data_IF_404944858475
#
_entry.id   IF_404944858475
#
_cell.length_a   1.000
_cell.length_b   1.000
_cell.length_c   1.000
_cell.angle_alpha   90.00
_cell.angle_beta   90.00
_cell.angle_gamma   90.00
#
_symmetry.space_group_name_H-M   'P 1'
#
loop_
_entity.id
_entity.type
_entity.pdbx_description
1 polymer ?
#
# COMPACT_ATOMS: atom_id res chain seq x y z
N UNK A 1 -45.58 5.40 4.87
CA UNK A 1 -44.93 4.38 3.31
C UNK A 1 -43.81 4.13 3.76
N UNK A 2 -43.67 2.95 3.32
CA UNK A 2 -42.74 1.19 3.36
C UNK A 2 -41.92 1.57 1.82
N UNK A 3 -40.82 1.79 2.04
CA UNK A 3 -39.80 1.78 0.41
C UNK A 3 -39.14 0.17 0.82
N UNK A 4 -39.68 -0.72 -0.27
CA UNK A 4 -38.77 -2.00 -0.06
C UNK A 4 -37.58 -2.05 -0.12
N UNK A 5 -36.99 -3.12 0.85
CA UNK A 5 -35.83 -3.87 0.75
C UNK A 5 -35.78 -4.77 -0.44
N UNK A 6 -35.44 -4.45 -1.18
CA UNK A 6 -34.96 -5.63 -2.24
C UNK A 6 -33.57 -5.06 -3.15
N UNK A 7 -32.38 -5.33 -2.67
CA UNK A 7 -31.23 -5.18 -3.54
C UNK A 7 -29.69 -5.70 -2.38
N UNK A 8 -30.07 -6.33 -1.03
CA UNK A 8 -29.25 -6.61 -0.41
C UNK A 8 -28.47 -8.25 -0.64
N UNK A 9 -29.59 -9.14 -1.14
CA UNK A 9 -28.93 -10.67 -0.76
C UNK A 9 -28.16 -11.08 -2.11
N UNK A 10 -28.21 -10.05 -3.00
CA UNK A 10 -27.39 -10.70 -4.42
C UNK A 10 -26.19 -10.05 -4.22
N UNK A 11 -25.61 -9.04 -3.03
CA UNK A 11 -24.34 -8.40 -3.88
C UNK A 11 -23.23 -8.83 -2.79
N UNK A 12 -23.47 -9.81 -1.28
CA UNK A 12 -22.95 -9.97 -0.49
C UNK A 12 -21.57 -11.44 -1.64
N UNK A 13 -22.22 -12.30 -2.35
CA UNK A 13 -21.93 -13.49 -2.86
C UNK A 13 -21.04 -13.06 -4.01
N UNK A 14 -20.73 -11.73 -4.71
CA UNK A 14 -19.88 -11.82 -5.31
C UNK A 14 -18.19 -11.00 -4.68
N UNK A 15 -18.53 -10.18 -3.51
CA UNK A 15 -17.40 -9.47 -2.97
C UNK A 15 -16.71 -10.73 -1.96
N UNK A 16 -17.43 -12.12 -1.63
CA UNK A 16 -16.85 -12.69 -0.49
C UNK A 16 -15.73 -13.96 -1.42
N UNK A 17 -16.37 -14.14 -3.03
CA UNK A 17 -15.83 -15.06 -4.21
C UNK A 17 -14.35 -14.05 -4.82
N UNK A 18 -14.38 -12.90 -4.54
CA UNK A 18 -13.58 -12.26 -5.55
C UNK A 18 -11.96 -12.09 -4.36
N UNK A 19 -12.82 -11.74 -2.92
CA UNK A 19 -11.93 -11.81 -1.68
C UNK A 19 -11.01 -13.64 -1.82
N UNK A 20 -12.02 -14.18 -1.39
CA UNK A 20 -11.96 -15.96 -1.25
C UNK A 20 -10.32 -15.98 -2.57
N UNK A 21 -11.03 -15.78 -3.21
CA UNK A 21 -10.03 -16.54 -4.97
C UNK A 21 -8.62 -15.85 -4.29
N UNK A 22 -8.65 -14.17 -3.42
CA UNK A 22 -7.39 -13.54 -3.62
C UNK A 22 -6.83 -14.12 -2.29
N UNK A 23 -7.48 -14.34 -1.45
CA UNK A 23 -6.79 -15.11 -0.45
C UNK A 23 -6.29 -16.18 -0.71
N UNK A 24 -6.72 -17.00 -1.49
CA UNK A 24 -6.47 -18.26 -2.14
C UNK A 24 -4.80 -18.15 -2.09
N UNK A 25 -5.20 -17.36 -3.42
CA UNK A 25 -3.64 -17.34 -4.25
C UNK A 25 -2.37 -16.76 -2.59
N UNK A 26 -2.62 -15.98 -1.88
CA UNK A 26 -1.37 -15.24 -0.90
C UNK A 26 -1.69 -16.54 -0.44
N UNK A 27 -2.11 -17.61 0.11
CA UNK A 27 -2.34 -18.38 0.88
C UNK A 27 -1.20 -19.64 0.43
N UNK A 28 -1.08 -19.59 -1.34
CA UNK A 28 -0.67 -20.86 -1.48
C UNK A 28 0.76 -20.71 -1.25
N UNK A 29 2.03 -21.62 -1.49
CA UNK A 29 3.12 -21.62 -1.12
C UNK A 29 3.97 -20.36 -2.20
N UNK A 30 3.29 -19.55 -3.74
CA UNK A 30 3.62 -18.43 -4.66
C UNK A 30 3.18 -17.64 -3.93
N UNK A 31 2.29 -17.21 -3.99
CA UNK A 31 1.82 -16.07 -3.32
C UNK A 31 2.08 -15.68 -1.58
N UNK A 32 2.28 -16.44 -0.81
CA UNK A 32 3.15 -16.51 -0.16
C UNK A 32 4.25 -15.79 0.12
N UNK A 33 5.25 -16.67 -0.92
CA UNK A 33 7.01 -16.21 -1.01
C UNK A 33 6.63 -14.34 -1.80
N UNK A 34 5.53 -14.02 -2.44
CA UNK A 34 5.17 -12.92 -2.91
C UNK A 34 5.43 -11.50 -1.56
N UNK A 35 4.18 -12.37 -0.65
CA UNK A 35 3.91 -11.40 0.20
C UNK A 35 5.08 -11.24 1.11
N UNK A 36 6.07 -12.27 1.50
CA UNK A 36 6.86 -12.45 2.48
C UNK A 36 7.71 -11.20 1.40
N UNK A 37 8.20 -11.11 0.07
CA UNK A 37 8.84 -10.10 -0.35
C UNK A 37 8.53 -8.68 -0.23
N UNK A 38 6.93 -8.05 -0.45
CA UNK A 38 6.34 -7.11 0.33
C UNK A 38 6.63 -6.74 1.43
N UNK A 39 6.65 -7.63 2.05
CA UNK A 39 7.49 -7.17 3.52
C UNK A 39 8.29 -6.94 3.78
N UNK A 40 9.42 -7.79 2.90
CA UNK A 40 10.79 -7.64 2.90
C UNK A 40 10.75 -5.53 2.31
N UNK A 41 10.40 -5.35 1.20
CA UNK A 41 10.14 -4.14 1.22
C UNK A 41 9.79 -2.84 2.28
N UNK A 42 8.80 -3.56 2.90
CA UNK A 42 8.55 -2.47 4.15
C UNK A 42 9.46 -2.28 4.88
N UNK A 43 10.03 -3.22 4.60
CA UNK A 43 11.03 -3.31 5.86
C UNK A 43 12.36 -2.67 5.23
N UNK A 44 12.96 -2.98 4.44
CA UNK A 44 13.84 -2.38 3.55
C UNK A 44 14.12 -0.67 3.72
N UNK A 45 12.09 -0.53 3.32
CA UNK A 45 12.38 1.26 2.82
C UNK A 45 12.63 1.96 4.58
N UNK A 46 12.03 0.94 5.91
CA UNK A 46 12.52 2.26 6.87
C UNK A 46 13.61 2.00 7.32
N UNK A 47 14.05 0.63 7.27
CA UNK A 47 15.99 1.26 7.11
C UNK A 47 16.44 1.80 6.59
N UNK A 48 16.71 2.29 5.32
CA UNK A 48 17.27 2.66 4.00
C UNK A 48 16.91 3.80 3.73
N UNK A 49 14.98 4.57 3.69
CA UNK A 49 14.92 5.92 3.14
C UNK A 49 16.03 6.92 3.65
N UNK A 50 15.96 7.54 2.17
CA UNK A 50 16.97 8.82 2.24
C UNK A 50 16.41 9.79 1.58
N UNK A 51 16.00 10.97 1.86
CA UNK A 51 15.81 12.32 1.48
C UNK A 51 16.80 13.26 1.75
N UNK A 52 17.31 14.07 0.67
CA UNK A 52 18.00 15.22 1.17
C UNK A 52 19.14 14.88 2.24
N UNK A 53 19.56 13.86 2.45
CA UNK A 53 20.81 12.95 2.39
C UNK A 53 20.59 12.74 4.43
N UNK A 54 19.24 12.18 4.53
CA UNK A 54 18.83 11.60 5.88
C UNK A 54 17.94 10.71 5.68
N UNK A 55 18.26 10.06 6.50
CA UNK A 55 17.24 8.93 7.05
C UNK A 55 16.33 9.06 8.11
N UNK A 56 14.67 8.79 7.34
CA UNK A 56 13.82 9.16 8.18
C UNK A 56 13.25 7.78 8.70
N UNK A 57 12.67 7.57 9.98
CA UNK A 57 12.51 6.69 11.19
C UNK A 57 10.40 6.84 10.40
N UNK A 58 9.85 5.65 10.55
CA UNK A 58 8.24 5.21 10.59
C UNK A 58 7.69 7.21 10.98
N UNK A 59 8.08 7.46 12.29
CA UNK A 59 7.56 8.19 13.35
C UNK A 59 7.61 9.85 12.39
N UNK A 60 9.21 9.71 12.01
CA UNK A 60 9.20 10.98 11.40
C UNK A 60 8.88 11.64 10.06
N UNK A 61 8.89 10.50 9.78
CA UNK A 61 7.46 10.44 8.51
C UNK A 61 6.06 10.95 8.81
N UNK A 62 5.28 10.05 9.51
CA UNK A 62 4.17 10.58 10.09
C UNK A 62 3.91 11.80 10.47
N UNK A 63 5.04 12.07 11.16
CA UNK A 63 5.07 14.09 12.06
C UNK A 63 5.32 15.11 10.96
N UNK A 64 6.10 14.34 10.09
CA UNK A 64 6.81 15.78 9.07
C UNK A 64 6.00 16.19 7.68
N UNK A 65 5.80 14.78 7.39
CA UNK A 65 4.86 15.02 6.23
C UNK A 65 3.70 15.82 6.01
N UNK A 66 3.05 16.02 7.11
CA UNK A 66 1.70 16.95 6.96
C UNK A 66 2.35 18.75 6.45
N UNK A 67 3.51 18.58 7.50
CA UNK A 67 3.72 19.97 7.10
C UNK A 67 4.94 20.47 5.79
N UNK A 68 4.52 19.16 4.71
CA UNK A 68 5.62 19.55 3.60
C UNK A 68 5.19 19.93 2.44
N UNK A 69 3.80 20.16 1.99
CA UNK A 69 2.98 21.05 1.25
C UNK A 69 3.60 20.28 -0.27
N UNK A 70 3.64 19.30 -0.25
CA UNK A 70 3.72 18.38 -1.57
C UNK A 70 4.76 17.12 -1.21
N UNK A 71 3.99 16.33 -1.98
CA UNK A 71 5.16 14.81 -1.90
C UNK A 71 6.50 14.79 -2.40
N UNK A 72 7.50 13.97 -1.31
CA UNK A 72 8.92 13.50 -1.23
C UNK A 72 9.22 12.26 -1.86
N UNK A 73 9.53 12.46 -2.72
CA UNK A 73 10.53 11.17 -3.29
C UNK A 73 12.04 10.61 -2.42
N UNK A 74 11.61 9.50 -2.40
CA UNK A 74 12.91 9.05 -1.07
C UNK A 74 13.49 7.94 -1.29
N UNK A 75 14.67 8.25 -1.85
CA UNK A 75 15.54 6.81 -2.43
C UNK A 75 15.34 5.44 -1.21
N UNK A 76 15.30 4.50 -1.46
CA UNK A 76 15.81 3.16 -0.33
C UNK A 76 15.96 2.27 -1.16
N UNK A 77 16.78 1.23 -0.55
CA UNK A 77 17.33 0.03 -1.22
C UNK A 77 16.92 -0.88 -0.65
N UNK A 78 16.18 -1.75 -2.22
CA UNK A 78 15.64 -3.40 -1.59
C UNK A 78 16.64 -4.07 -2.38
N UNK A 79 16.65 -5.44 -1.91
CA UNK A 79 17.81 -6.42 -2.43
C UNK A 79 19.14 -6.31 -3.02
N UNK A 80 19.68 -4.97 -2.68
CA UNK A 80 20.72 -4.31 -3.23
C UNK A 80 20.48 -3.38 -4.87
N UNK A 81 19.14 -3.37 -5.05
CA UNK A 81 18.84 -2.47 -5.89
C UNK A 81 17.92 -1.22 -5.21
N UNK A 82 18.44 0.19 -5.66
CA UNK A 82 18.03 1.40 -5.64
C UNK A 82 16.40 1.90 -5.99
N UNK A 83 15.84 2.12 -5.56
CA UNK A 83 13.98 2.47 -6.04
C UNK A 83 14.01 4.23 -5.33
N UNK A 84 12.62 4.65 -5.74
CA UNK A 84 12.50 5.64 -5.34
C UNK A 84 10.62 5.27 -5.07
N UNK A 85 10.79 5.95 -3.26
CA UNK A 85 9.01 5.89 -2.78
C UNK A 85 8.86 6.89 -2.95
N UNK A 86 7.38 7.65 -3.00
CA UNK A 86 6.83 8.36 -3.03
C UNK A 86 5.83 8.82 -1.18
N UNK A 87 6.19 9.51 -0.87
CA UNK A 87 5.84 10.32 0.73
C UNK A 87 4.99 11.56 0.29
N UNK A 88 3.57 11.63 0.95
CA UNK A 88 2.72 12.69 1.04
C UNK A 88 1.88 12.61 1.85
N UNK A 89 1.36 13.46 2.08
CA UNK A 89 0.04 13.46 3.07
C UNK A 89 -1.41 14.09 2.36
N UNK A 90 -2.41 13.48 2.96
CA UNK A 90 -3.88 13.30 2.22
C UNK A 90 -4.40 13.96 3.59
N UNK A 91 -5.00 15.28 3.23
CA UNK A 91 -6.10 15.45 3.96
C UNK A 91 -7.44 15.26 3.78
N UNK A 92 -7.99 14.03 4.70
CA UNK A 92 -9.36 13.13 4.08
C UNK A 92 -10.61 13.58 4.81
N UNK A 93 -11.81 13.75 4.31
CA UNK A 93 -12.65 14.42 4.34
C UNK A 93 -13.17 13.39 6.25
N UNK A 94 -12.08 12.29 6.55
CA UNK A 94 -12.50 11.61 7.66
C UNK A 94 -11.48 11.50 8.47
N UNK A 95 -10.50 11.13 7.84
CA UNK A 95 -8.85 10.64 8.73
C UNK A 95 -8.02 11.22 7.65
N UNK A 96 -6.83 12.17 8.15
CA UNK A 96 -5.81 12.34 7.42
C UNK A 96 -4.94 11.49 7.62
N UNK A 97 -4.29 11.74 6.04
CA UNK A 97 -2.95 10.36 5.78
C UNK A 97 -1.73 10.43 5.50
N UNK A 98 -0.95 9.70 5.69
CA UNK A 98 0.25 10.45 4.98
C UNK A 98 0.36 8.89 4.33
N UNK A 99 0.21 9.09 2.90
CA UNK A 99 0.60 8.02 1.88
C UNK A 99 1.81 7.78 1.85
N UNK A 100 2.41 6.68 1.69
CA UNK A 100 3.96 6.15 1.21
C UNK A 100 3.54 5.04 0.40
N UNK A 101 4.22 5.06 -0.93
CA UNK A 101 4.02 4.71 -2.45
C UNK A 101 5.12 3.98 -2.43
N UNK A 102 5.69 2.52 -2.23
CA UNK A 102 6.82 1.55 -2.51
C UNK A 102 6.64 0.89 -3.70
N UNK A 103 6.90 1.70 -4.83
CA UNK A 103 7.48 0.63 -5.95
C UNK A 103 7.93 -0.56 -5.62
N UNK A 104 7.20 -1.90 -6.22
CA UNK A 104 7.75 -3.39 -5.96
C UNK A 104 7.53 -3.96 -8.02
N UNK A 105 8.57 -4.69 -7.69
CA UNK A 105 8.50 -5.99 -8.91
C UNK A 105 7.58 -7.54 -8.84
N UNK A 106 7.46 -7.35 -7.93
CA UNK A 106 7.16 -8.65 -7.39
C UNK A 106 5.62 -8.83 -7.25
N UNK A 107 4.26 -7.99 -7.88
CA UNK A 107 3.46 -8.51 -8.00
C UNK A 107 3.15 -8.33 -9.96
N UNK A 108 4.04 -8.53 -10.71
CA UNK A 108 3.62 -8.73 -12.16
C UNK A 108 2.92 -9.40 -12.77
N UNK A 109 2.55 -10.78 -11.82
CA UNK A 109 1.78 -11.35 -12.93
C UNK A 109 0.75 -12.68 -12.09
N UNK A 110 0.07 -11.67 -11.18
CA UNK A 110 -1.49 -12.30 -11.11
C UNK A 110 -2.44 -11.96 -12.63
N UNK A 111 -2.23 -13.66 -13.19
CA UNK A 111 -2.89 -13.15 -14.89
C UNK A 111 -4.02 -12.76 -14.43
N UNK A 112 -4.78 -11.66 -15.45
CA UNK A 112 -5.98 -10.98 -15.68
C UNK A 112 -7.04 -12.09 -15.89
N UNK A 113 -6.98 -13.23 -16.38
CA UNK A 113 -7.61 -14.10 -16.75
C UNK A 113 -8.54 -14.64 -15.72
N UNK A 114 -8.18 -14.50 -14.20
CA UNK A 114 -9.41 -14.98 -13.44
C UNK A 114 -10.05 -14.15 -12.99
N UNK A 115 -9.95 -13.00 -13.44
CA UNK A 115 -10.40 -11.52 -12.13
C UNK A 115 -11.74 -10.94 -13.35
N UNK A 116 -12.34 -11.60 -13.85
CA UNK A 116 -13.34 -11.20 -15.16
C UNK A 116 -14.79 -10.64 -14.55
N UNK A 117 -14.98 -10.43 -13.50
CA UNK A 117 -16.58 -10.36 -12.46
C UNK A 117 -16.75 -9.24 -11.69
N UNK A 118 -16.18 -8.10 -11.73
CA UNK A 118 -16.57 -6.90 -10.63
C UNK A 118 -15.99 -5.42 -11.29
N UNK A 119 -17.04 -4.52 -10.74
CA UNK A 119 -17.67 -3.41 -11.54
C UNK A 119 -16.18 -2.31 -10.82
N UNK A 120 -16.55 -1.44 -11.48
CA UNK A 120 -15.51 -0.26 -11.58
C UNK A 120 -14.41 -0.06 -10.26
N UNK A 121 -13.15 0.16 -10.07
CA UNK A 121 -12.19 0.97 -9.67
C UNK A 121 -11.19 -0.31 -9.49
N UNK A 122 -11.36 -1.56 -9.07
CA UNK A 122 -11.08 -3.01 -9.30
C UNK A 122 -10.37 -3.30 -7.57
N UNK A 123 -10.80 -2.51 -6.52
CA UNK A 123 -10.71 -2.70 -5.37
C UNK A 123 -10.93 -3.89 -4.50
N UNK A 124 -10.53 -4.73 -4.33
CA UNK A 124 -11.38 -5.84 -2.97
C UNK A 124 -10.89 -5.67 -1.83
N UNK A 125 -11.35 -5.82 -0.81
CA UNK A 125 -11.03 -5.81 0.58
C UNK A 125 -10.52 -6.95 1.40
N UNK A 126 -9.21 -7.42 1.78
CA UNK A 126 -8.72 -8.48 2.29
C UNK A 126 -9.24 -8.77 3.82
N UNK A 127 -8.72 -9.97 4.14
CA UNK A 127 -8.88 -10.29 6.04
C UNK A 127 -7.56 -9.97 5.96
N UNK A 128 -7.59 -8.71 7.16
CA UNK A 128 -6.55 -8.19 7.87
C UNK A 128 -5.88 -9.33 8.44
N UNK A 129 -6.76 -9.91 9.59
CA UNK A 129 -6.42 -11.00 10.36
C UNK A 129 -5.60 -12.08 9.76
N UNK A 130 -5.53 -12.85 8.77
CA UNK A 130 -5.10 -13.59 7.84
C UNK A 130 -3.83 -12.87 7.67
N UNK A 131 -3.98 -11.55 6.74
CA UNK A 131 -2.62 -10.78 5.82
C UNK A 131 -1.55 -10.12 6.96
N UNK A 132 -1.99 -9.85 8.26
CA UNK A 132 -1.10 -10.12 9.06
C UNK A 132 0.08 -10.91 9.70
N UNK A 133 -0.63 -12.24 9.22
CA UNK A 133 0.42 -13.17 9.79
C UNK A 133 1.38 -13.22 8.50
N UNK A 134 1.29 -12.58 7.32
CA UNK A 134 2.23 -12.77 6.46
C UNK A 134 2.90 -11.51 6.32
N UNK A 135 2.92 -10.44 7.30
CA UNK A 135 3.82 -9.33 7.58
C UNK A 135 4.13 -9.39 8.60
N UNK A 136 4.91 -9.90 8.97
CA UNK A 136 5.59 -9.64 9.88
C UNK A 136 6.63 -8.53 10.33
N UNK A 137 7.55 -8.32 9.48
CA UNK A 137 7.72 -6.62 9.19
C UNK A 137 7.02 -5.44 10.22
N UNK A 138 5.80 -5.64 8.86
CA UNK A 138 4.42 -4.48 8.80
C UNK A 138 4.78 -4.63 10.58
N UNK A 139 3.90 -5.80 11.28
CA UNK A 139 3.82 -6.22 12.68
C UNK A 139 4.59 -5.33 13.82
N UNK A 140 5.79 -5.24 13.56
CA UNK A 140 7.06 -5.03 14.33
C UNK A 140 7.11 -3.36 14.00
N UNK A 141 6.67 -2.58 12.88
CA UNK A 141 6.48 -1.03 12.90
C UNK A 141 5.19 -0.79 13.36
N UNK A 142 4.71 -1.47 13.35
CA UNK A 142 3.18 -0.96 14.01
C UNK A 142 2.69 -1.06 15.23
N UNK A 143 2.82 -2.61 15.76
CA UNK A 143 2.55 -3.16 17.23
C UNK A 143 1.64 -1.65 18.07
N UNK A 144 2.52 -1.12 18.48
CA UNK A 144 2.72 -0.03 19.08
C UNK A 144 1.80 1.44 19.18
N UNK A 145 1.35 1.46 17.60
CA UNK A 145 0.94 2.93 17.21
C UNK A 145 -0.49 2.99 16.34
N UNK A 146 -0.43 1.63 15.72
CA UNK A 146 -1.82 1.57 15.22
C UNK A 146 -2.53 0.24 15.58
N UNK A 147 -4.22 0.61 15.59
CA UNK A 147 -5.02 -0.33 16.88
C UNK A 147 -5.71 -0.72 15.36
N UNK A 148 -6.23 -0.45 13.99
CA UNK A 148 -6.80 -0.94 12.57
C UNK A 148 -5.55 -1.02 12.08
N UNK A 149 -5.97 -2.05 11.06
CA UNK A 149 -5.43 -1.84 9.92
C UNK A 149 -6.31 -3.26 8.44
N UNK A 150 -6.49 -2.16 7.94
CA UNK A 150 -7.73 -2.83 6.27
C UNK A 150 -6.28 -2.90 5.30
N UNK A 151 -6.50 -3.64 4.80
CA UNK A 151 -6.30 -4.22 3.17
C UNK A 151 -6.98 -4.19 2.12
N UNK A 152 -6.38 -3.57 1.16
CA UNK A 152 -6.87 -3.22 -0.08
C UNK A 152 -6.24 -4.23 -1.14
N UNK A 153 -7.28 -4.75 -1.83
CA UNK A 153 -6.41 -5.07 -3.38
C UNK A 153 -6.74 -4.40 -4.62
N UNK A 154 -6.15 -4.16 -5.23
CA UNK A 154 -6.38 -3.50 -6.65
C UNK A 154 -5.81 -4.41 -7.64
N UNK A 155 -7.12 -5.14 -8.51
CA UNK A 155 -6.33 -6.47 -9.40
C UNK A 155 -6.10 -5.75 -10.63
N UNK A 156 -6.61 -4.65 -11.13
CA UNK A 156 -6.40 -3.79 -12.29
C UNK A 156 -4.92 -2.91 -12.04
N UNK A 157 -4.57 -2.40 -10.97
CA UNK A 157 -3.72 -2.04 -10.66
C UNK A 157 -2.43 -2.89 -10.29
N UNK A 158 -2.73 -4.00 -10.13
CA UNK A 158 -1.90 -5.06 -9.27
C UNK A 158 -1.14 -4.01 -7.88
N UNK A 159 -2.02 -3.55 -7.34
CA UNK A 159 -1.52 -3.29 -6.38
C UNK A 159 -2.24 -3.54 -4.72
N UNK A 160 -0.95 -3.11 -4.03
CA UNK A 160 -1.86 -3.53 -2.46
C UNK A 160 -1.95 -1.93 -1.73
N UNK A 161 -3.25 -1.64 -1.13
CA UNK A 161 -3.36 -0.68 -0.13
C UNK A 161 -3.37 -1.51 1.17
N UNK A 162 -2.57 -0.14 2.15
CA UNK A 162 -2.84 -1.25 3.77
C UNK A 162 -3.06 0.29 4.24
N UNK A 163 -3.94 0.27 4.83
CA UNK A 163 -4.33 1.63 5.57
C UNK A 163 -4.59 1.40 7.12
N UNK A 164 -3.65 2.11 8.10
CA UNK A 164 -3.01 1.58 9.54
C UNK A 164 -4.11 3.47 10.06
N UNK A 165 -4.85 2.59 10.81
CA UNK A 165 -5.44 3.95 12.01
C UNK A 165 -5.36 3.56 12.96
N UNK A 166 -4.98 4.83 13.69
CA UNK A 166 -4.70 5.17 15.68
C UNK A 166 -5.86 5.46 16.17
N UNK A 167 -6.03 5.22 17.30
CA UNK A 167 -6.99 5.88 18.06
C UNK A 167 -6.98 7.62 18.64
N UNK A 168 -5.94 7.86 18.21
CA UNK A 168 -5.38 8.72 18.63
C UNK A 168 -5.89 10.00 17.45
N UNK A 169 -7.07 10.84 17.21
CA UNK A 169 -7.46 12.00 16.57
C UNK A 169 -5.96 12.89 16.12
N UNK A 170 -5.31 12.83 16.99
CA UNK A 170 -4.24 13.98 16.69
C UNK A 170 -3.02 13.32 15.70
N UNK A 171 -3.64 12.01 15.83
CA UNK A 171 -2.13 11.04 14.52
C UNK A 171 -2.98 10.76 13.42
N UNK A 172 -1.76 11.35 12.57
CA UNK A 172 -2.30 10.88 11.18
C UNK A 172 -2.72 9.72 10.76
N UNK A 173 -3.55 9.06 9.93
CA UNK A 173 -3.42 7.40 9.93
C UNK A 173 -1.84 7.54 8.89
N UNK A 174 -1.68 6.01 8.64
CA UNK A 174 -0.71 5.66 7.32
C UNK A 174 -1.20 4.71 6.56
N UNK A 175 -1.11 4.95 4.98
CA UNK A 175 -1.14 4.33 3.87
C UNK A 175 -0.05 3.82 3.57
N UNK A 176 0.16 2.44 3.14
CA UNK A 176 1.43 2.08 2.43
C UNK A 176 0.42 1.35 1.40
N UNK A 177 1.08 1.78 0.48
CA UNK A 177 0.94 1.52 -1.30
C UNK A 177 1.98 1.04 -1.38
N UNK A 178 2.10 -0.60 -2.08
CA UNK A 178 2.75 -1.45 -2.55
C UNK A 178 2.43 -1.60 -4.37
N UNK A 179 2.83 -0.58 -5.07
CA UNK A 179 2.48 -0.65 -6.99
C UNK A 179 3.25 -1.31 -7.55
N UNK A 180 3.12 -1.04 -8.82
CA UNK A 180 4.12 -1.73 -9.89
C UNK A 180 5.21 -0.88 -10.05
N UNK A 181 6.51 -0.93 -9.79
CA UNK A 181 7.49 0.08 -10.25
C UNK A 181 8.85 -0.66 -10.60
N UNK A 182 9.60 0.40 -10.84
CA UNK A 182 11.02 -0.08 -11.28
C UNK A 182 11.79 0.29 -10.58
N UNK A 183 13.13 -0.08 -10.64
CA UNK A 183 14.48 0.53 -10.48
C UNK A 183 14.78 1.78 -10.55
N UNK A 184 15.14 2.46 -9.44
CA UNK A 184 15.80 3.84 -9.55
C UNK A 184 16.96 3.96 -10.37
N UNK A 185 17.19 4.15 -11.55
CA UNK A 185 18.42 4.74 -12.45
C UNK A 185 18.68 6.17 -12.50
N UNK A 186 20.18 6.13 -11.73
CA UNK A 186 20.12 8.45 -11.42
C UNK A 186 20.29 8.62 -12.91
N UNK A 187 20.78 7.98 -13.90
CA UNK A 187 20.45 8.28 -15.46
C UNK A 187 19.92 8.81 -16.49
N UNK A 188 18.14 8.87 -15.67
CA UNK A 188 17.18 9.47 -16.16
C UNK A 188 16.80 10.47 -15.67
N UNK A 189 16.71 10.97 -14.28
CA UNK A 189 15.95 11.97 -13.84
C UNK A 189 17.24 13.60 -13.82
N UNK A 190 18.37 13.32 -14.21
CA UNK A 190 19.10 14.52 -14.37
C UNK A 190 19.07 15.46 -16.37
N UNK A 191 17.85 14.57 -16.67
CA UNK A 191 17.27 15.01 -17.94
C UNK A 191 16.25 15.56 -18.20
N UNK A 192 15.59 16.26 -17.50
CA UNK A 192 15.22 17.63 -18.58
C UNK A 192 14.45 18.11 -17.66
N UNK A 193 14.77 19.54 -17.25
CA UNK A 193 14.24 20.84 -16.69
C UNK A 193 12.73 20.84 -17.53
N UNK A 194 11.44 21.05 -16.33
CA UNK A 194 10.54 20.95 -16.71
C UNK A 194 10.20 22.29 -17.41
N UNK A 195 10.11 22.20 -18.53
CA UNK A 195 9.93 23.43 -19.73
C UNK A 195 7.95 24.03 -18.93
N UNK A 196 8.05 25.15 -18.39
CA UNK A 196 6.54 25.57 -18.54
C UNK A 196 6.18 25.93 -19.89
N UNK A 197 4.71 25.28 -19.84
CA UNK A 197 3.68 25.58 -21.20
C UNK A 197 2.94 26.72 -20.66
#
# INVERSE_FOLDING_TARGET
MSLAIAGDERLQGGHDAAREHLQTLFLQPAGRQNVCLLDEVIFDFIGSNEFKQRRYTAQELITCAPSWGRPKHFKFVHAGIPYLATVDFWEGPHVDLVNIRLPNDGFSRLREEEIFRHRCGGWVELDGTLLMEFFPNLAKIVANKFTSIIFYYNYKQQCIDMQLFTDDPSTPGLMLTLEHGYPYMDDQSQRRPLQRV
#
